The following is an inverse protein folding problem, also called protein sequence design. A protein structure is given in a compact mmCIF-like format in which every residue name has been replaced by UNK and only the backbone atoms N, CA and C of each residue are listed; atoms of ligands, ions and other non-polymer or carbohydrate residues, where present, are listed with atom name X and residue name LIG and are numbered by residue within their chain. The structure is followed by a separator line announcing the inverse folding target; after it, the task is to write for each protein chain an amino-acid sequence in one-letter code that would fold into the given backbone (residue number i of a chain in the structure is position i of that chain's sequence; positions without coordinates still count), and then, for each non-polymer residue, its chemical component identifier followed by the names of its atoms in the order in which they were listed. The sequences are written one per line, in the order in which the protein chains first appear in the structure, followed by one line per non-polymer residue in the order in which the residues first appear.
data_IF_604200270332
#
_entry.id   IF_604200270332
#
_cell.length_a   1.000
_cell.length_b   1.000
_cell.length_c   1.000
_cell.angle_alpha   90.00
_cell.angle_beta   90.00
_cell.angle_gamma   90.00
#
_symmetry.space_group_name_H-M   'P 1'
#
loop_
_entity.id
_entity.type
_entity.pdbx_description
1 polymer ?
#
# COMPACT_ATOMS: atom_id res chain seq x y z
N UNK A 1 15.25 -4.37 -15.42
CA UNK A 1 14.60 -2.72 -15.81
C UNK A 1 12.97 -3.26 -16.06
N UNK A 2 12.61 -4.08 -16.93
CA UNK A 2 10.86 -4.75 -17.76
C UNK A 2 10.31 -5.42 -16.56
N UNK A 3 11.16 -6.39 -16.34
CA UNK A 3 10.29 -7.26 -15.41
C UNK A 3 10.17 -6.24 -13.78
N UNK A 4 10.83 -5.46 -13.46
CA UNK A 4 10.25 -4.87 -12.37
C UNK A 4 9.30 -3.71 -12.51
N UNK A 5 9.12 -3.09 -13.64
CA UNK A 5 8.09 -2.27 -13.87
C UNK A 5 7.07 -2.99 -13.91
N UNK A 6 6.98 -3.95 -14.89
CA UNK A 6 5.65 -5.45 -14.89
C UNK A 6 5.37 -5.62 -13.18
N UNK A 7 6.14 -6.27 -12.39
CA UNK A 7 6.47 -6.35 -10.64
C UNK A 7 5.79 -5.55 -9.89
N UNK A 8 5.84 -3.76 -10.38
CA UNK A 8 5.32 -2.88 -9.88
C UNK A 8 4.03 -2.47 -10.03
N UNK A 9 3.57 -2.81 -11.69
CA UNK A 9 2.43 -2.60 -11.46
C UNK A 9 1.57 -3.75 -11.26
N UNK A 10 2.06 -4.61 -11.29
CA UNK A 10 1.33 -5.69 -10.49
C UNK A 10 0.61 -5.53 -9.46
N UNK A 11 1.84 -4.90 -8.86
CA UNK A 11 1.57 -4.42 -7.10
C UNK A 11 0.54 -3.81 -6.94
N UNK A 12 0.76 -2.60 -7.98
CA UNK A 12 -0.24 -1.15 -7.83
C UNK A 12 -2.13 -2.14 -8.35
N UNK A 13 -1.97 -2.68 -8.86
CA UNK A 13 -3.25 -3.51 -9.54
C UNK A 13 -3.60 -4.21 -8.46
N UNK A 14 -2.75 -4.79 -7.48
CA UNK A 14 -3.23 -5.64 -6.16
C UNK A 14 -4.09 -4.67 -5.46
N UNK A 15 -3.02 -3.59 -4.91
CA UNK A 15 -3.68 -2.49 -3.97
C UNK A 15 -4.74 -2.07 -4.00
N UNK A 16 -5.16 -1.65 -5.90
CA UNK A 16 -6.41 -1.07 -5.98
C UNK A 16 -7.73 -2.18 -6.01
N UNK A 17 -7.50 -3.14 -6.14
CA UNK A 17 -8.24 -4.19 -6.16
C UNK A 17 -9.04 -5.01 -4.46
N UNK A 18 -7.69 -4.99 -3.76
CA UNK A 18 -7.97 -4.51 -2.26
C UNK A 18 -8.94 -3.39 -1.94
N UNK A 19 -8.50 -2.21 -2.04
CA UNK A 19 -9.07 -1.59 -2.03
C UNK A 19 -10.88 -1.19 -2.73
N UNK A 20 -10.51 -1.74 -3.60
CA UNK A 20 -11.81 -2.32 -4.10
C UNK A 20 -12.85 -2.94 -2.98
N UNK A 21 -12.21 -4.19 -3.38
CA UNK A 21 -13.15 -5.41 -2.19
C UNK A 21 -13.23 -4.55 -0.84
N UNK A 22 -12.08 -4.16 0.28
CA UNK A 22 -12.20 -3.11 1.08
C UNK A 22 -13.74 -2.55 1.39
N UNK A 23 -13.82 -1.63 0.06
CA UNK A 23 -15.26 -0.32 -0.01
C UNK A 23 -16.29 -1.13 0.27
N UNK A 24 -16.37 -2.24 -0.90
CA UNK A 24 -17.33 -3.34 -0.99
C UNK A 24 -17.76 -4.11 0.23
N UNK A 25 -17.08 -4.52 1.00
CA UNK A 25 -17.39 -5.26 2.64
C UNK A 25 -17.47 -3.82 3.44
N UNK A 26 -17.57 -2.71 3.24
CA UNK A 26 -17.92 -1.64 4.46
C UNK A 26 -19.42 -1.66 4.05
N UNK A 27 -20.08 -2.10 3.17
CA UNK A 27 -21.46 -1.99 3.25
C UNK A 27 -22.42 -2.77 4.85
N UNK A 28 -21.33 -3.28 5.42
CA UNK A 28 -22.19 -3.96 6.94
C UNK A 28 -21.32 -3.05 8.10
N UNK A 29 -21.95 -2.78 8.97
CA UNK A 29 -21.92 -1.57 10.11
C UNK A 29 -20.87 -2.71 10.62
N UNK A 30 -20.15 -2.50 11.41
CA UNK A 30 -19.72 -4.14 12.50
C UNK A 30 -19.17 -2.84 13.48
N UNK A 31 -20.32 -3.42 14.73
CA UNK A 31 -20.18 -2.98 15.93
C UNK A 31 -18.82 -3.24 16.43
N UNK A 32 -17.65 -2.09 17.20
CA UNK A 32 -16.67 -2.83 17.45
C UNK A 32 -16.77 -2.69 18.98
N UNK A 33 -16.80 -3.57 19.95
CA UNK A 33 -16.81 -3.60 21.53
C UNK A 33 -15.79 -3.19 22.22
N UNK A 34 -15.28 -1.94 21.95
CA UNK A 34 -13.82 -1.75 22.71
C UNK A 34 -13.83 -1.56 24.43
N UNK A 35 -14.23 -2.72 24.64
CA UNK A 35 -14.98 -2.85 26.43
C UNK A 35 -15.22 -1.94 27.05
N UNK A 36 -15.53 -0.50 26.76
CA UNK A 36 -16.39 0.73 27.21
C UNK A 36 -16.33 1.55 26.07
N UNK A 37 -16.44 1.40 24.98
CA UNK A 37 -16.59 2.49 23.73
C UNK A 37 -17.35 1.90 22.94
N UNK A 38 -18.65 1.91 22.63
CA UNK A 38 -18.73 1.05 21.18
C UNK A 38 -18.56 2.67 20.10
N UNK A 39 -17.97 2.29 19.10
CA UNK A 39 -17.43 2.82 18.10
C UNK A 39 -18.05 1.85 17.06
N UNK A 40 -18.80 3.32 16.62
CA UNK A 40 -19.93 2.60 15.26
C UNK A 40 -18.47 3.44 14.13
N UNK A 41 -17.53 2.66 14.09
CA UNK A 41 -16.63 3.14 12.72
C UNK A 41 -17.18 1.81 11.53
N UNK A 42 -16.87 2.86 10.51
CA UNK A 42 -17.25 1.68 9.62
C UNK A 42 -15.83 0.83 9.46
N UNK A 43 -15.74 -0.37 9.68
CA UNK A 43 -14.16 -1.11 10.22
C UNK A 43 -13.47 -1.26 8.62
N UNK A 44 -14.66 -1.11 7.74
CA UNK A 44 -13.43 -1.44 6.03
C UNK A 44 -12.99 0.15 5.84
N UNK A 45 -13.82 1.45 6.41
CA UNK A 45 -12.13 2.38 6.36
C UNK A 45 -11.10 2.89 7.54
N UNK A 46 -11.45 2.12 8.23
CA UNK A 46 -9.96 1.68 9.15
C UNK A 46 -9.19 1.03 8.55
N UNK A 47 -9.37 -0.33 8.20
CA UNK A 47 -8.72 -1.20 7.45
C UNK A 47 -8.17 -0.45 6.41
N UNK A 48 -9.01 0.42 5.39
CA UNK A 48 -8.68 0.96 3.95
C UNK A 48 -7.22 1.77 4.37
N UNK A 49 -7.52 2.88 5.22
CA UNK A 49 -6.59 3.65 5.66
C UNK A 49 -5.29 3.25 5.91
N UNK A 50 -5.12 1.85 7.09
CA UNK A 50 -4.21 1.47 7.15
C UNK A 50 -3.88 0.84 6.45
N UNK A 51 -4.10 0.31 5.20
CA UNK A 51 -3.81 -0.22 4.27
C UNK A 51 -3.20 0.48 2.93
N UNK A 52 -3.82 1.50 2.90
CA UNK A 52 -3.66 3.02 2.18
C UNK A 52 -2.02 3.51 2.18
N UNK A 53 -1.71 3.81 3.84
CA UNK A 53 -0.70 4.00 4.40
C UNK A 53 0.19 2.83 4.48
N UNK A 54 0.37 1.75 4.41
CA UNK A 54 1.02 0.97 4.53
C UNK A 54 1.51 0.06 3.10
N UNK A 55 1.05 0.65 2.28
CA UNK A 55 1.14 0.30 0.86
C UNK A 55 1.43 1.54 0.31
N UNK A 56 1.49 2.81 0.63
CA UNK A 56 2.13 4.17 0.43
C UNK A 56 3.56 4.24 0.96
N UNK A 57 3.91 3.58 2.04
CA UNK A 57 5.14 3.90 2.58
C UNK A 57 6.07 2.62 2.20
N UNK A 58 5.71 1.47 1.62
CA UNK A 58 6.15 0.32 0.94
C UNK A 58 6.88 1.01 -0.49
N UNK A 59 5.69 1.65 -1.09
CA UNK A 59 6.05 2.51 -2.80
C UNK A 59 7.26 3.53 -2.56
N UNK A 60 6.81 4.76 -1.69
CA UNK A 60 8.17 5.81 -1.26
C UNK A 60 9.13 4.97 -1.42
N UNK A 61 9.90 3.98 -0.04
CA UNK A 61 10.82 3.32 -0.16
C UNK A 61 11.33 2.68 -1.07
N UNK A 62 10.35 2.12 -1.65
CA UNK A 62 10.77 1.03 -2.93
C UNK A 62 11.56 2.18 -4.00
N UNK A 63 10.82 3.07 -4.35
CA UNK A 63 11.41 4.57 -4.98
C UNK A 63 12.57 5.19 -5.13
N UNK A 64 12.94 5.38 -3.57
CA UNK A 64 14.41 5.59 -2.70
C UNK A 64 14.89 4.58 -2.90
N UNK A 65 15.14 3.65 -3.00
CA UNK A 65 15.77 1.99 -3.22
C UNK A 65 16.56 2.52 -4.91
N UNK A 66 15.62 2.59 -5.97
CA UNK A 66 15.79 2.64 -6.90
C UNK A 66 16.74 3.55 -7.35
N UNK A 67 16.18 4.78 -6.78
CA UNK A 67 16.68 6.11 -7.59
C UNK A 67 18.47 5.43 -6.71
N UNK A 68 18.58 5.50 -5.22
CA UNK A 68 19.96 4.83 -4.75
C UNK A 68 20.82 4.01 -5.68
N UNK A 69 19.92 2.83 -5.98
CA UNK A 69 20.51 2.01 -6.95
C UNK A 69 21.32 2.32 -8.19
N UNK A 70 20.52 3.78 -8.91
CA UNK A 70 20.78 3.90 -10.10
C UNK A 70 21.75 4.94 -10.08
N UNK A 71 21.96 5.45 -8.92
CA UNK A 71 23.57 6.28 -8.63
C UNK A 71 24.20 5.41 -8.20
N UNK A 72 24.42 5.13 -7.41
CA UNK A 72 25.69 3.52 -7.50
C UNK A 72 26.48 3.05 -8.63
N UNK A 73 25.05 2.51 -9.47
CA UNK A 73 25.42 1.74 -10.69
C UNK A 73 26.18 3.37 -11.57
N UNK A 74 25.53 3.68 -11.90
CA UNK A 74 26.75 5.84 -12.61
C UNK A 74 28.29 5.48 -11.95
N UNK A 75 28.16 5.27 -10.73
CA UNK A 75 29.57 5.36 -10.08
C UNK A 75 30.34 4.49 -10.65
N UNK A 76 29.94 3.32 -10.62
CA UNK A 76 30.85 1.80 -11.02
C UNK A 76 31.23 2.37 -12.66
N UNK A 77 30.35 2.47 -13.48
CA UNK A 77 30.26 2.46 -14.75
C UNK A 77 31.29 3.83 -15.49
N UNK A 78 31.40 5.04 -13.81
CA UNK A 78 32.42 5.74 -14.27
C UNK A 78 34.10 5.66 -14.28
N UNK A 79 34.20 4.63 -12.96
CA UNK A 79 35.96 4.08 -12.95
C UNK A 79 36.64 2.95 -13.82
#
# INVERSE_FOLDING_TARGET
MRLYIVLLLFFLFFILSCSLLITSLNHSQVIVDLLFITLESNLGKVILISFLLGSGVTLVLEIFYLIRKRAEKKISESN
#
